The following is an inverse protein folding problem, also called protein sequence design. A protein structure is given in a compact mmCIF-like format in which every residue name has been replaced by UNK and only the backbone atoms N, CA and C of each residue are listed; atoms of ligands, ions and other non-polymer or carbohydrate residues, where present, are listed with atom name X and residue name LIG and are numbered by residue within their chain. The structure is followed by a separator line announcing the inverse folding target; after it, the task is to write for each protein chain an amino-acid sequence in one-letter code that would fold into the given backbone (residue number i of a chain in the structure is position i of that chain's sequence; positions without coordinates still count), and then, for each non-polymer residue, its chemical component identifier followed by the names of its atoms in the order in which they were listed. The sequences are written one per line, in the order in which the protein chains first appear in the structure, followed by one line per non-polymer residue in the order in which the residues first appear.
data_IF_002176787302
#
_entry.id   IF_002176787302
#
_cell.length_a   1.000
_cell.length_b   1.000
_cell.length_c   1.000
_cell.angle_alpha   90.00
_cell.angle_beta   90.00
_cell.angle_gamma   90.00
#
_symmetry.space_group_name_H-M   'P 1'
#
loop_
_entity.id
_entity.type
_entity.pdbx_description
1 polymer ?
#
# COMPACT_ATOMS: atom_id res chain seq x y z
N UNK A 1 7.33 20.34 -14.70
CA UNK A 1 8.20 19.70 -15.67
C UNK A 1 8.88 18.68 -14.95
N UNK A 2 7.83 17.62 -15.38
CA UNK A 2 8.39 16.08 -15.38
C UNK A 2 7.88 15.46 -13.95
N UNK A 3 6.96 15.28 -13.66
CA UNK A 3 6.49 14.61 -12.54
C UNK A 3 6.47 12.91 -12.90
N UNK A 4 7.07 12.68 -14.00
CA UNK A 4 6.63 11.47 -15.02
C UNK A 4 7.17 10.23 -14.71
N UNK A 5 6.62 9.14 -14.75
CA UNK A 5 6.89 8.09 -14.08
C UNK A 5 8.44 7.67 -14.67
N UNK A 6 9.19 6.68 -14.20
CA UNK A 6 10.80 6.48 -14.56
C UNK A 6 10.55 4.58 -14.41
N UNK A 7 11.41 4.54 -15.29
CA UNK A 7 12.17 2.91 -15.47
C UNK A 7 13.29 2.87 -15.29
N UNK A 8 13.77 2.12 -14.26
CA UNK A 8 15.03 1.93 -13.95
C UNK A 8 15.68 1.39 -15.51
N UNK A 9 17.36 1.07 -15.59
CA UNK A 9 17.74 0.32 -16.84
C UNK A 9 17.71 -0.98 -16.67
N UNK A 10 17.94 -1.64 -15.45
CA UNK A 10 17.51 -2.88 -15.15
C UNK A 10 16.14 -3.14 -16.03
N UNK A 11 14.78 -2.41 -15.25
CA UNK A 11 13.68 -2.93 -15.94
C UNK A 11 13.68 -2.98 -17.11
N UNK A 12 13.99 -0.98 -17.78
CA UNK A 12 13.69 -1.58 -18.83
C UNK A 12 14.28 -3.21 -20.11
N UNK A 13 15.45 -2.93 -19.59
CA UNK A 13 16.24 -4.75 -20.03
C UNK A 13 15.37 -5.80 -19.79
N UNK A 14 14.82 -5.75 -18.41
CA UNK A 14 14.03 -7.26 -18.82
C UNK A 14 12.88 -6.89 -19.22
N UNK A 15 12.15 -6.03 -19.03
CA UNK A 15 10.69 -6.01 -20.20
C UNK A 15 11.22 -6.03 -21.35
N UNK A 16 12.06 -5.72 -22.03
CA UNK A 16 12.87 -5.55 -23.52
C UNK A 16 12.61 -7.38 -23.77
N UNK A 17 13.35 -7.80 -23.09
CA UNK A 17 13.97 -9.90 -23.04
C UNK A 17 12.41 -10.42 -23.00
N UNK A 18 11.79 -9.56 -22.05
CA UNK A 18 10.17 -10.25 -22.41
C UNK A 18 8.71 -10.10 -23.49
N UNK A 19 9.57 -9.13 -24.07
CA UNK A 19 8.76 -8.54 -25.01
C UNK A 19 9.15 -9.28 -26.29
N UNK A 20 10.41 -9.57 -26.74
CA UNK A 20 11.69 -10.16 -27.67
C UNK A 20 11.24 -11.95 -27.04
N UNK A 21 10.54 -12.27 -26.25
CA UNK A 21 10.22 -13.65 -26.40
C UNK A 21 9.05 -13.93 -26.53
N UNK A 22 8.23 -13.23 -26.59
CA UNK A 22 6.82 -12.87 -27.42
C UNK A 22 6.70 -13.41 -28.72
N UNK A 23 8.02 -12.59 -29.18
CA UNK A 23 7.95 -12.54 -31.09
C UNK A 23 6.99 -11.83 -31.60
N UNK A 24 6.50 -10.80 -31.12
CA UNK A 24 5.05 -9.77 -31.67
C UNK A 24 5.88 -8.53 -31.75
N UNK A 25 6.07 -8.15 -33.11
CA UNK A 25 6.26 -6.94 -33.12
C UNK A 25 5.04 -5.85 -32.69
N UNK A 26 5.78 -4.80 -32.04
CA UNK A 26 5.00 -3.56 -32.03
C UNK A 26 4.56 -3.89 -30.72
N UNK A 27 5.06 -4.72 -29.72
CA UNK A 27 4.37 -5.06 -28.05
C UNK A 27 4.74 -4.05 -27.67
N UNK A 28 4.12 -3.22 -26.68
CA UNK A 28 4.12 -2.30 -25.53
C UNK A 28 3.90 -3.40 -24.31
N UNK A 29 4.09 -2.43 -23.39
CA UNK A 29 3.69 -2.60 -22.14
C UNK A 29 2.65 -1.49 -21.47
N UNK A 30 1.65 -1.66 -20.59
CA UNK A 30 0.44 -0.78 -20.46
C UNK A 30 0.34 -1.06 -18.80
N UNK A 31 0.57 -0.05 -18.27
CA UNK A 31 0.50 0.44 -16.84
C UNK A 31 -1.09 0.87 -16.43
N UNK A 32 -1.52 0.30 -15.69
CA UNK A 32 -3.08 0.62 -15.17
C UNK A 32 -2.66 1.28 -13.04
N UNK A 33 -3.43 1.74 -13.03
CA UNK A 33 -3.72 1.91 -11.64
C UNK A 33 -5.05 1.36 -11.33
N UNK A 34 -4.81 0.33 -10.40
CA UNK A 34 -6.28 -0.66 -9.86
C UNK A 34 -6.88 0.10 -8.54
N UNK A 35 -7.87 0.49 -8.15
CA UNK A 35 -8.42 0.64 -7.68
C UNK A 35 -8.11 2.44 -6.62
N UNK A 36 -7.50 2.64 -7.69
CA UNK A 36 -6.62 4.36 -7.48
C UNK A 36 -7.06 5.00 -5.90
N UNK A 37 -6.33 5.55 -5.51
CA UNK A 37 -6.73 6.45 -4.31
C UNK A 37 -7.50 5.77 -2.96
N UNK A 38 -7.29 4.58 -3.09
CA UNK A 38 -7.64 3.87 -1.58
C UNK A 38 -6.77 3.14 -1.36
N UNK A 39 -6.89 2.19 0.03
CA UNK A 39 -5.97 1.45 0.62
C UNK A 39 -5.37 0.07 -0.22
N UNK A 40 -6.10 -0.56 -1.23
CA UNK A 40 -6.24 -1.44 -1.53
C UNK A 40 -5.73 -1.66 -3.05
N UNK A 41 -5.58 0.04 -3.43
CA UNK A 41 -4.63 0.42 -4.85
C UNK A 41 -3.22 -0.28 -5.03
N UNK A 42 -3.36 -0.67 -6.27
CA UNK A 42 -2.09 -1.35 -6.75
C UNK A 42 -2.09 -0.95 -7.88
N UNK A 43 -0.86 -1.21 -8.58
CA UNK A 43 -0.44 -1.38 -10.03
C UNK A 43 -0.68 -2.75 -11.06
N UNK A 44 -1.39 -2.34 -12.41
CA UNK A 44 -0.98 -3.89 -13.30
C UNK A 44 -0.30 -3.11 -14.64
N UNK A 45 0.12 -4.33 -14.50
CA UNK A 45 1.62 -4.16 -15.74
C UNK A 45 0.82 -5.22 -16.88
N UNK A 46 0.91 -5.00 -17.95
CA UNK A 46 0.15 -6.22 -18.99
C UNK A 46 1.17 -5.96 -20.46
N UNK A 47 1.15 -6.67 -21.21
CA UNK A 47 1.54 -6.88 -22.44
C UNK A 47 0.15 -6.14 -23.20
N UNK A 48 0.66 -5.42 -24.18
CA UNK A 48 -0.83 -4.54 -24.66
C UNK A 48 0.10 -4.61 -26.59
N UNK A 49 -0.48 -4.55 -27.69
CA UNK A 49 -0.69 -4.36 -28.68
C UNK A 49 -1.43 -3.63 -29.38
N UNK A 50 -0.77 -2.31 -30.34
CA UNK A 50 -0.92 -0.83 -30.74
C UNK A 50 -2.91 -1.04 -30.42
N UNK A 51 -3.17 -2.23 -31.10
CA UNK A 51 -4.89 -2.87 -31.47
C UNK A 51 -5.83 -2.52 -29.69
N UNK A 52 -4.84 -3.01 -29.21
CA UNK A 52 -5.61 -2.56 -27.55
C UNK A 52 -5.67 -1.26 -26.82
N UNK A 53 -5.44 -0.36 -27.69
CA UNK A 53 -5.05 0.76 -26.76
C UNK A 53 -6.07 1.08 -27.77
N UNK A 54 -6.81 2.83 -26.52
CA UNK A 54 -8.01 3.35 -26.59
C UNK A 54 -7.51 4.78 -27.15
N UNK A 55 -6.48 5.06 -27.40
CA UNK A 55 -5.96 6.04 -27.77
C UNK A 55 -5.95 7.44 -27.13
N UNK A 56 -6.30 6.90 -25.83
CA UNK A 56 -5.80 8.56 -24.71
C UNK A 56 -4.89 7.74 -23.71
N UNK A 57 -4.15 6.83 -24.13
CA UNK A 57 -2.96 6.40 -22.86
C UNK A 57 -1.84 7.65 -23.02
N UNK A 58 -1.14 8.04 -22.10
CA UNK A 58 0.00 8.73 -22.30
C UNK A 58 1.26 7.86 -22.48
N UNK A 59 1.82 8.04 -23.58
CA UNK A 59 3.07 7.31 -24.23
C UNK A 59 4.33 7.15 -23.41
N UNK A 60 4.94 7.18 -22.87
CA UNK A 60 6.20 7.02 -22.84
C UNK A 60 7.41 6.05 -23.36
N UNK A 61 7.64 6.81 -24.89
CA UNK A 61 8.49 5.81 -25.62
C UNK A 61 9.96 5.25 -24.49
N UNK A 62 10.44 4.15 -25.10
CA UNK A 62 11.44 3.54 -23.93
C UNK A 62 12.71 3.01 -25.53
N UNK A 63 13.45 2.39 -25.04
CA UNK A 63 14.76 1.66 -25.57
C UNK A 63 14.26 0.64 -26.12
N UNK A 64 13.27 0.15 -27.23
CA UNK A 64 12.76 -1.14 -27.99
C UNK A 64 11.94 -1.37 -27.23
N UNK A 65 11.00 -0.56 -26.84
CA UNK A 65 9.12 -0.49 -26.57
C UNK A 65 8.64 0.80 -25.90
N UNK A 66 7.42 0.70 -26.55
CA UNK A 66 6.33 1.82 -25.72
C UNK A 66 5.71 1.73 -24.24
N UNK A 67 5.80 1.98 -23.06
CA UNK A 67 5.31 2.12 -22.18
C UNK A 67 3.63 3.00 -21.96
N UNK A 68 2.27 2.39 -22.31
CA UNK A 68 1.06 3.16 -22.53
C UNK A 68 0.69 3.17 -20.95
N UNK A 69 0.32 4.36 -20.30
CA UNK A 69 -0.40 4.39 -19.29
C UNK A 69 -1.61 4.90 -19.16
N UNK A 70 -2.79 4.75 -18.85
CA UNK A 70 -4.30 4.76 -18.79
C UNK A 70 -4.46 6.70 -18.73
N UNK A 71 -5.05 7.25 -19.24
CA UNK A 71 -5.39 8.22 -19.20
C UNK A 71 -5.98 8.52 -17.54
N UNK A 72 -7.07 8.03 -17.31
CA UNK A 72 -7.21 7.93 -15.96
C UNK A 72 -6.14 7.60 -14.67
N UNK A 73 -5.50 6.56 -15.08
CA UNK A 73 -3.78 6.57 -14.37
C UNK A 73 -2.95 7.71 -13.54
N UNK A 74 -3.13 8.65 -14.97
CA UNK A 74 -1.61 9.25 -15.07
C UNK A 74 -1.47 10.33 -13.65
N UNK A 75 -2.60 10.47 -12.91
CA UNK A 75 -2.77 11.59 -11.26
C UNK A 75 -1.73 10.60 -10.67
N UNK A 76 -2.39 9.34 -10.42
CA UNK A 76 -2.15 7.97 -9.81
C UNK A 76 -0.11 7.96 -9.51
N UNK A 77 0.22 7.88 -11.00
CA UNK A 77 1.34 6.74 -11.53
C UNK A 77 2.42 7.95 -11.42
N UNK A 78 1.86 9.47 -11.64
CA UNK A 78 2.81 10.33 -11.68
C UNK A 78 4.04 10.22 -10.39
N UNK A 79 5.35 10.01 -10.81
CA UNK A 79 6.61 9.93 -9.93
C UNK A 79 6.64 9.07 -9.46
N UNK A 80 6.42 7.67 -10.52
CA UNK A 80 5.93 6.66 -9.72
C UNK A 80 7.81 6.07 -10.47
N UNK A 81 8.36 5.24 -9.78
CA UNK A 81 9.75 4.30 -10.30
C UNK A 81 9.25 3.27 -10.26
N UNK A 82 9.45 2.42 -11.47
CA UNK A 82 9.76 0.97 -11.70
C UNK A 82 11.00 0.46 -12.06
N UNK A 83 11.24 -0.51 -10.98
CA UNK A 83 13.27 -1.27 -10.83
C UNK A 83 12.89 -2.19 -10.95
N UNK A 84 14.18 -3.08 -11.67
CA UNK A 84 14.00 -4.96 -11.40
C UNK A 84 15.33 -5.04 -10.72
N UNK A 85 15.34 -5.90 -9.83
CA UNK A 85 16.47 -6.17 -9.49
C UNK A 85 16.28 -7.80 -9.64
N UNK A 86 17.52 -8.51 -9.39
CA UNK A 86 18.07 -9.66 -9.32
C UNK A 86 18.54 -10.26 -8.05
N UNK A 87 18.15 -11.68 -7.15
CA UNK A 87 19.25 -11.80 -6.65
C UNK A 87 18.82 -13.21 -6.65
N UNK A 88 20.02 -14.43 -5.67
CA UNK A 88 20.05 -15.50 -5.66
C UNK A 88 18.72 -15.91 -5.63
N UNK A 89 17.40 -16.12 -5.75
CA UNK A 89 16.20 -16.56 -5.79
C UNK A 89 15.47 -16.24 -6.77
N UNK A 90 15.78 -15.37 -7.60
CA UNK A 90 15.18 -14.60 -8.72
C UNK A 90 15.42 -13.01 -9.41
N UNK A 91 14.67 -12.76 -10.41
CA UNK A 91 14.36 -11.33 -10.15
C UNK A 91 12.92 -10.94 -9.86
N UNK A 92 12.84 -9.70 -9.37
CA UNK A 92 11.75 -8.90 -8.87
C UNK A 92 11.85 -7.99 -9.22
N UNK A 93 10.44 -7.54 -10.21
CA UNK A 93 9.96 -6.25 -10.28
C UNK A 93 9.46 -5.40 -9.02
N UNK A 94 9.71 -3.95 -8.99
CA UNK A 94 9.28 -3.41 -7.73
C UNK A 94 8.38 -2.67 -8.15
N UNK A 95 7.50 -1.62 -8.26
CA UNK A 95 6.88 -0.63 -8.51
C UNK A 95 6.48 0.43 -7.17
N UNK A 96 7.02 1.38 -6.82
CA UNK A 96 6.89 2.34 -6.34
C UNK A 96 6.01 3.68 -6.89
N UNK A 97 4.75 3.75 -6.26
CA UNK A 97 3.92 4.41 -7.03
C UNK A 97 3.32 5.55 -5.52
N UNK A 98 4.20 6.81 -5.62
CA UNK A 98 3.81 7.03 -3.67
C UNK A 98 2.01 7.88 -4.39
N UNK A 99 1.70 8.30 -5.26
CA UNK A 99 0.40 9.19 -5.43
C UNK A 99 -0.61 7.75 -5.43
N UNK A 100 -0.51 6.48 -5.58
CA UNK A 100 -1.02 5.60 -5.95
C UNK A 100 -1.96 5.51 -4.79
N UNK A 101 -2.06 5.50 -3.23
CA UNK A 101 -3.03 5.40 -2.56
C UNK A 101 -3.55 6.44 -2.06
N UNK A 102 -3.49 7.75 -3.42
CA UNK A 102 -4.41 9.10 -3.17
C UNK A 102 -3.14 10.11 -2.81
N UNK A 103 -3.38 11.24 -3.29
CA UNK A 103 -2.14 12.22 -2.72
C UNK A 103 -2.39 12.73 -1.34
N UNK A 104 -1.37 12.70 -0.38
CA UNK A 104 -1.12 13.14 0.77
C UNK A 104 -2.17 14.46 0.67
N UNK A 105 -2.81 14.01 2.02
CA UNK A 105 -3.62 15.41 2.26
C UNK A 105 -2.75 16.70 2.52
N UNK A 106 -3.35 17.93 2.17
CA UNK A 106 -2.86 18.98 2.35
C UNK A 106 -2.18 19.46 3.56
N UNK A 107 -1.14 20.08 4.53
CA UNK A 107 -1.01 20.12 5.92
C UNK A 107 -1.73 20.31 6.30
N UNK A 108 -2.79 21.21 6.15
CA UNK A 108 -4.02 22.18 6.98
C UNK A 108 -5.46 21.45 6.86
N UNK A 109 -5.02 20.31 6.20
CA UNK A 109 -6.43 19.46 5.81
C UNK A 109 -6.53 18.72 7.39
N UNK A 110 -8.14 18.64 8.09
CA UNK A 110 -8.21 18.15 9.05
C UNK A 110 -7.70 16.57 9.36
N UNK A 111 -7.61 16.67 10.89
CA UNK A 111 -6.57 15.73 11.20
C UNK A 111 -6.89 14.50 10.97
N UNK A 112 -8.22 13.84 11.50
CA UNK A 112 -8.71 12.92 10.64
C UNK A 112 -8.40 12.43 9.11
N UNK A 113 -8.40 13.40 8.53
CA UNK A 113 -7.74 12.88 6.91
C UNK A 113 -6.58 12.23 6.89
N UNK A 114 -5.90 13.25 7.51
CA UNK A 114 -4.23 13.22 7.73
C UNK A 114 -4.05 11.94 8.33
N UNK A 115 -4.50 11.40 9.33
CA UNK A 115 -4.65 10.45 9.97
C UNK A 115 -4.90 9.11 8.84
N UNK A 116 -6.52 8.94 8.63
CA UNK A 116 -6.06 8.33 7.83
C UNK A 116 -5.31 7.60 6.39
N UNK A 117 -4.85 8.99 5.78
CA UNK A 117 -4.23 8.55 5.22
C UNK A 117 -2.39 8.01 4.95
N UNK A 118 -2.14 8.41 6.73
CA UNK A 118 -1.33 7.53 7.33
C UNK A 118 -1.25 6.03 7.42
N UNK A 119 -2.43 6.00 8.31
CA UNK A 119 -3.19 4.59 8.48
C UNK A 119 -3.02 3.66 6.60
N UNK A 120 -2.99 4.31 5.81
CA UNK A 120 -3.57 3.44 4.90
C UNK A 120 -2.47 3.27 3.95
N UNK A 121 -1.24 4.92 3.90
CA UNK A 121 0.11 4.59 2.80
C UNK A 121 0.93 4.58 3.61
N UNK A 122 1.44 4.14 5.07
CA UNK A 122 2.42 3.68 5.82
C UNK A 122 2.02 2.41 6.96
N UNK A 123 1.26 2.71 7.69
CA UNK A 123 0.59 1.77 8.80
C UNK A 123 -0.03 0.35 8.18
N UNK A 124 -0.76 0.48 7.72
CA UNK A 124 -1.61 -0.87 7.31
C UNK A 124 -0.81 -1.77 5.81
N UNK A 125 0.05 -1.17 4.88
CA UNK A 125 0.64 -1.98 4.08
C UNK A 125 2.16 -2.51 5.06
N UNK A 126 2.55 -2.13 6.58
CA UNK A 126 3.71 -2.95 7.15
C UNK A 126 2.59 -3.87 8.16
N UNK A 127 1.34 -4.28 8.54
CA UNK A 127 0.55 -4.99 9.53
C UNK A 127 -0.22 -5.85 8.44
N UNK A 128 -0.18 -5.72 7.29
CA UNK A 128 -0.86 -6.43 6.43
C UNK A 128 -0.25 -7.81 6.06
N UNK A 129 1.02 -7.64 6.36
CA UNK A 129 1.88 -9.03 6.41
C UNK A 129 1.78 -9.52 7.28
N UNK A 130 1.32 -9.43 8.20
CA UNK A 130 0.71 -10.15 9.62
C UNK A 130 -1.09 -10.63 9.29
N UNK A 131 -1.88 -10.46 8.38
CA UNK A 131 -3.35 -10.53 8.34
C UNK A 131 -3.76 -9.38 9.23
N UNK A 132 -3.29 -8.22 9.44
CA UNK A 132 -3.69 -7.16 10.54
C UNK A 132 -4.52 -6.65 9.69
N UNK A 133 -4.95 -5.30 10.27
CA UNK A 133 -5.46 -3.90 9.70
C UNK A 133 -5.66 -3.54 10.82
N UNK A 134 -5.64 -1.50 10.79
CA UNK A 134 -6.11 -0.56 11.43
C UNK A 134 -6.87 0.56 11.02
N UNK A 135 -8.10 1.10 11.54
CA UNK A 135 -8.62 2.20 11.10
C UNK A 135 -9.22 3.10 11.96
N UNK A 136 -9.03 4.16 11.71
CA UNK A 136 -9.56 5.38 12.92
C UNK A 136 -11.24 5.15 12.73
N UNK A 137 -11.34 5.52 13.94
CA UNK A 137 -12.82 5.26 14.52
C UNK A 137 -13.41 7.12 14.73
N UNK A 138 -12.29 7.48 15.73
CA UNK A 138 -12.73 8.84 15.77
C UNK A 138 -11.35 9.78 16.03
N UNK A 139 -11.39 10.76 16.16
CA UNK A 139 -10.36 12.41 16.23
C UNK A 139 -11.21 13.13 17.07
N UNK A 140 -11.19 13.52 17.99
CA UNK A 140 -11.43 14.23 19.29
C UNK A 140 -10.89 15.80 19.07
N UNK A 141 -11.25 16.95 19.09
CA UNK A 141 -11.12 18.38 19.04
C UNK A 141 -9.65 18.65 19.92
N UNK A 142 -9.33 17.63 20.64
CA UNK A 142 -8.00 17.79 21.47
C UNK A 142 -6.78 16.79 20.82
N UNK A 143 -6.81 16.15 19.97
CA UNK A 143 -6.28 15.82 18.96
C UNK A 143 -5.89 14.47 19.67
N UNK A 144 -6.74 13.85 20.36
CA UNK A 144 -6.89 12.29 20.68
C UNK A 144 -7.39 11.00 19.68
N UNK A 145 -7.07 10.61 19.21
CA UNK A 145 -6.66 9.76 18.08
C UNK A 145 -7.34 8.45 18.64
N UNK A 146 -8.72 8.03 17.91
CA UNK A 146 -9.09 6.32 18.81
C UNK A 146 -9.01 5.19 17.07
N UNK A 147 -8.36 4.13 17.69
CA UNK A 147 -8.24 3.85 16.53
C UNK A 147 -8.75 2.05 16.50
N UNK A 148 -9.12 1.14 15.69
CA UNK A 148 -9.89 0.38 15.95
C UNK A 148 -8.96 -0.75 15.00
N UNK A 149 -9.03 -1.96 15.64
CA UNK A 149 -7.89 -3.11 15.36
C UNK A 149 -8.72 -4.33 14.56
N UNK A 150 -8.63 -5.06 13.33
CA UNK A 150 -8.75 -5.94 12.71
C UNK A 150 -8.11 -7.00 12.09
N UNK A 151 -8.24 -8.47 11.52
CA UNK A 151 -7.96 -9.23 10.88
C UNK A 151 -6.89 -10.03 12.06
N UNK A 152 -5.91 -10.65 11.36
CA UNK A 152 -4.95 -11.30 12.95
C UNK A 152 -4.36 -10.24 13.63
N UNK A 153 -4.83 -8.78 14.04
CA UNK A 153 -4.25 -7.79 15.22
C UNK A 153 -5.55 -8.52 16.32
N UNK A 154 -6.63 -9.31 15.85
CA UNK A 154 -7.50 -9.39 16.97
C UNK A 154 -7.11 -10.60 17.77
N UNK A 155 -6.83 -10.26 18.96
CA UNK A 155 -6.47 -11.79 19.99
C UNK A 155 -5.02 -11.84 20.84
N UNK A 156 -4.03 -11.11 19.84
CA UNK A 156 -2.53 -11.25 20.24
C UNK A 156 -2.14 -10.32 21.26
N UNK A 157 -2.37 -10.83 22.76
CA UNK A 157 -2.40 -9.93 23.87
C UNK A 157 -0.48 -9.47 24.15
N UNK A 158 0.58 -9.93 23.81
CA UNK A 158 1.75 -9.57 23.62
C UNK A 158 2.46 -8.63 22.37
N UNK A 159 2.19 -9.58 20.82
CA UNK A 159 2.08 -8.47 19.67
C UNK A 159 1.37 -7.24 19.88
N UNK A 160 0.46 -6.97 20.53
CA UNK A 160 -0.27 -6.19 20.41
C UNK A 160 0.42 -4.74 21.41
N UNK A 161 0.99 -4.75 21.89
CA UNK A 161 1.55 -3.48 22.98
C UNK A 161 2.71 -3.05 22.22
N UNK A 162 3.70 -3.90 21.17
CA UNK A 162 4.88 -3.96 20.86
C UNK A 162 3.76 -2.72 19.21
N UNK A 163 3.00 -3.46 19.08
CA UNK A 163 2.42 -2.72 17.50
C UNK A 163 2.14 -1.46 17.48
N UNK A 164 1.14 -1.32 18.60
CA UNK A 164 0.47 -0.02 19.35
C UNK A 164 1.44 0.97 19.34
N UNK A 165 2.24 0.36 20.25
CA UNK A 165 3.53 1.43 20.37
C UNK A 165 4.59 2.10 19.04
N UNK A 166 4.32 0.67 18.25
CA UNK A 166 4.76 1.61 16.96
C UNK A 166 3.91 2.02 16.02
N UNK A 167 2.97 2.26 16.27
CA UNK A 167 2.07 3.16 15.38
C UNK A 167 1.88 3.70 15.73
N UNK A 168 1.47 4.58 17.42
CA UNK A 168 1.44 6.07 18.17
C UNK A 168 2.87 6.51 17.97
N UNK A 169 3.92 5.82 17.81
CA UNK A 169 5.10 6.65 17.50
C UNK A 169 5.03 7.27 16.17
N UNK A 170 4.88 5.95 15.23
CA UNK A 170 4.91 6.63 13.73
C UNK A 170 3.75 7.67 13.75
N UNK A 171 2.78 8.02 14.28
CA UNK A 171 1.27 8.40 13.91
C UNK A 171 2.10 9.91 14.84
N UNK A 172 2.78 9.58 16.00
CA UNK A 172 2.77 11.29 16.60
C UNK A 172 4.31 12.36 16.08
N UNK A 173 4.93 11.23 15.05
CA UNK A 173 6.43 11.99 14.85
C UNK A 173 5.78 12.36 12.92
N UNK A 174 4.57 12.00 12.50
CA UNK A 174 4.46 12.52 11.42
C UNK A 174 3.19 13.81 11.52
N UNK A 175 2.46 14.15 12.71
CA UNK A 175 1.57 14.32 13.11
C UNK A 175 1.55 14.89 14.70
N UNK A 176 2.61 15.66 14.63
CA UNK A 176 2.87 16.13 16.21
C UNK A 176 1.47 16.75 16.81
N UNK A 177 0.28 17.40 16.77
CA UNK A 177 -0.40 17.76 16.93
C UNK A 177 -1.82 16.31 17.42
N UNK A 178 -1.25 15.08 17.44
CA UNK A 178 -1.99 14.17 18.38
C UNK A 178 -1.32 13.93 19.30
N UNK A 179 -2.29 14.54 20.52
CA UNK A 179 -2.13 14.01 21.66
C UNK A 179 -1.82 13.20 22.91
N UNK A 180 -3.07 11.48 22.23
CA UNK A 180 -2.89 10.60 22.28
C UNK A 180 -3.52 9.71 21.63
N UNK A 181 -3.25 8.49 21.67
CA UNK A 181 -3.74 7.28 20.62
C UNK A 181 -4.59 5.93 21.62
N UNK A 182 -5.69 6.04 21.42
CA UNK A 182 -6.42 5.02 21.83
C UNK A 182 -6.80 3.70 21.35
N UNK A 183 -7.06 3.06 21.69
CA UNK A 183 -7.61 1.53 20.93
C UNK A 183 -8.99 1.19 21.32
N UNK A 184 -10.16 1.78 20.74
CA UNK A 184 -11.74 1.35 20.68
C UNK A 184 -12.15 -0.40 20.68
N UNK A 185 -11.00 -1.35 20.81
CA UNK A 185 -11.18 -2.62 19.54
C UNK A 185 -11.80 -3.38 21.07
N UNK A 186 -12.67 -4.38 20.41
CA UNK A 186 -13.41 -5.54 21.29
C UNK A 186 -12.49 -6.29 21.61
N UNK A 187 -11.01 -6.63 21.97
CA UNK A 187 -10.21 -8.03 21.93
C UNK A 187 -10.77 -9.08 22.42
N UNK A 188 -12.41 -9.02 23.07
CA UNK A 188 -13.11 -10.11 23.52
C UNK A 188 -13.90 -10.92 22.62
N UNK A 189 -14.20 -10.43 21.39
CA UNK A 189 -14.72 -10.62 20.50
C UNK A 189 -14.47 -11.38 19.21
N UNK A 190 -12.68 -11.31 19.37
CA UNK A 190 -11.94 -11.65 18.25
C UNK A 190 -12.20 -13.22 17.86
N UNK A 191 -12.36 -13.44 16.62
CA UNK A 191 -12.78 -15.12 15.73
C UNK A 191 -11.45 -16.06 16.03
N UNK A 192 -10.57 -15.56 16.63
CA UNK A 192 -9.01 -16.30 16.82
C UNK A 192 -8.48 -16.27 18.09
N UNK A 193 -9.34 -16.69 19.30
CA UNK A 193 -8.42 -16.17 20.86
C UNK A 193 -7.39 -17.17 20.91
N UNK A 194 -6.43 -16.94 20.63
CA UNK A 194 -4.95 -17.83 20.50
C UNK A 194 -4.61 -17.89 22.40
N UNK A 195 -5.60 -17.78 23.05
CA UNK A 195 -5.85 -17.44 24.58
C UNK A 195 -7.28 -18.09 25.06
N UNK A 196 -7.28 -19.40 25.09
CA UNK A 196 -8.17 -20.03 25.66
C UNK A 196 -7.80 -19.75 27.20
N UNK A 197 -8.70 -19.23 27.93
CA UNK A 197 -8.35 -19.66 29.28
C UNK A 197 -8.28 -21.06 29.45
N UNK A 198 -7.13 -21.40 30.33
CA UNK A 198 -6.76 -22.48 30.88
C UNK A 198 -7.07 -22.63 32.46
N UNK A 199 -8.52 -21.84 32.84
CA UNK A 199 -8.77 -22.12 33.82
C UNK A 199 -9.57 -23.64 33.83
N UNK A 200 -8.61 -24.46 34.06
CA UNK A 200 -8.65 -25.69 34.50
C UNK A 200 -9.19 -26.08 36.20
N UNK A 201 -10.33 -26.08 36.10
CA UNK A 201 -10.88 -26.63 37.32
C UNK A 201 -10.40 -27.74 37.68
N UNK A 202 -9.49 -27.85 38.73
CA UNK A 202 -9.14 -29.16 39.72
C UNK A 202 -10.11 -28.93 40.22
N UNK A 203 -10.77 -30.51 39.97
CA UNK A 203 -11.72 -30.99 41.19
C UNK A 203 -11.27 -32.12 41.41
N UNK A 204 -10.88 -31.78 43.21
CA UNK A 204 -10.15 -32.67 43.95
C UNK A 204 -12.11 -33.79 44.03
N UNK A 205 -11.23 -35.42 44.03
CA UNK A 205 -11.87 -36.12 45.11
C UNK A 205 -10.66 -37.28 44.79
#
# INVERSE_FOLDING_TARGET
MNDMLTLSESAQTHFRRLIEQQGIDGLGVRMQAVQPGTPNADCRLEFCETSDLRGDESQLPLDGFTLYVDAASVPYLSGAEIDFTTNATGGQLTVRAPKLKGMPPAADAPLAERVRYLLDSEINPQIASHGGRVSLEDVSDSGAVTLRFGGGCHGCGMADVTLKQGIEKTLRSRLPEITAVRDATDHASGHNPYYKDHHGKTAVR
#
